data_IF_547686520379
#
_entry.id   IF_547686520379
#
_cell.length_a   1.000
_cell.length_b   1.000
_cell.length_c   1.000
_cell.angle_alpha   90.00
_cell.angle_beta   90.00
_cell.angle_gamma   90.00
#
_symmetry.space_group_name_H-M   'P 1'
#
loop_
_entity.id
_entity.type
_entity.pdbx_description
1 polymer ?
#
# COMPACT_ATOMS: atom_id res chain seq x y z
N UNK A 1 5.04 -103.94 -23.65
CA UNK A 1 5.74 -103.86 -22.47
C UNK A 1 6.36 -102.08 -22.77
N UNK A 2 6.54 -101.89 -21.43
CA UNK A 2 6.40 -100.83 -21.04
C UNK A 2 7.14 -99.78 -21.61
N UNK A 3 7.28 -99.18 -22.23
CA UNK A 3 8.46 -97.77 -22.04
C UNK A 3 8.60 -96.70 -21.47
N UNK A 4 9.79 -96.70 -20.75
CA UNK A 4 10.61 -95.49 -19.64
C UNK A 4 10.82 -94.73 -21.11
N UNK A 5 10.45 -93.33 -20.15
CA UNK A 5 10.97 -91.95 -20.74
C UNK A 5 11.18 -90.76 -19.52
N UNK A 6 12.32 -90.94 -20.02
CA UNK A 6 13.27 -89.92 -18.41
C UNK A 6 12.80 -88.55 -18.62
N UNK A 7 12.45 -88.23 -17.20
CA UNK A 7 12.21 -86.53 -17.32
C UNK A 7 13.83 -85.63 -16.65
N UNK A 8 13.75 -84.77 -17.84
CA UNK A 8 14.84 -83.97 -18.31
C UNK A 8 14.49 -82.08 -17.29
N UNK A 9 14.72 -81.86 -16.00
CA UNK A 9 14.45 -80.33 -16.00
C UNK A 9 15.21 -79.77 -16.17
N UNK A 10 14.74 -78.77 -16.93
CA UNK A 10 15.04 -77.49 -17.80
C UNK A 10 15.24 -76.25 -16.72
N UNK A 11 16.64 -75.76 -16.30
CA UNK A 11 16.61 -74.78 -15.51
C UNK A 11 16.93 -73.52 -16.46
N UNK A 12 15.14 -72.86 -16.33
CA UNK A 12 15.37 -71.83 -16.72
C UNK A 12 16.12 -70.35 -16.09
N UNK A 13 17.17 -70.59 -16.88
CA UNK A 13 18.49 -69.17 -16.11
C UNK A 13 16.93 -67.55 -17.12
N UNK A 14 16.77 -67.03 -15.74
CA UNK A 14 16.18 -65.60 -15.58
C UNK A 14 16.91 -64.92 -15.78
N UNK A 15 17.09 -64.26 -16.65
CA UNK A 15 17.65 -62.91 -17.20
C UNK A 15 16.96 -61.84 -16.17
N UNK A 16 18.05 -60.62 -15.06
CA UNK A 16 17.62 -59.92 -14.75
C UNK A 16 16.87 -59.17 -15.47
N UNK A 17 15.48 -58.23 -15.64
CA UNK A 17 15.11 -57.26 -16.13
C UNK A 17 16.01 -55.89 -15.89
N UNK A 18 16.70 -55.30 -17.01
CA UNK A 18 17.46 -54.31 -16.63
C UNK A 18 16.20 -53.28 -16.97
N UNK A 19 15.73 -52.43 -15.81
CA UNK A 19 14.80 -51.54 -15.52
C UNK A 19 15.63 -50.51 -16.35
N UNK A 20 15.64 -49.85 -17.26
CA UNK A 20 16.00 -48.99 -17.68
C UNK A 20 15.45 -47.86 -17.09
N UNK A 21 15.74 -47.12 -16.22
CA UNK A 21 15.09 -45.33 -15.65
C UNK A 21 15.14 -44.61 -17.08
N UNK A 22 14.07 -44.31 -16.89
CA UNK A 22 13.60 -42.77 -18.30
C UNK A 22 13.54 -41.47 -17.48
N UNK A 23 14.77 -40.54 -17.99
CA UNK A 23 14.94 -39.30 -17.11
C UNK A 23 13.45 -38.63 -17.53
N UNK A 24 13.41 -37.76 -16.65
CA UNK A 24 11.81 -37.01 -16.74
C UNK A 24 12.43 -35.51 -16.87
N UNK A 25 12.52 -34.98 -17.94
CA UNK A 25 12.62 -33.72 -18.19
C UNK A 25 11.47 -33.24 -18.55
N UNK A 26 11.54 -32.50 -17.33
CA UNK A 26 10.14 -31.30 -16.94
C UNK A 26 10.66 -29.85 -17.19
N UNK A 27 10.15 -28.75 -18.24
CA UNK A 27 10.51 -27.53 -18.75
C UNK A 27 9.33 -26.71 -17.87
N UNK A 28 9.51 -25.63 -16.78
CA UNK A 28 8.98 -25.04 -16.19
C UNK A 28 8.76 -23.83 -17.38
N UNK A 29 7.86 -22.97 -17.53
CA UNK A 29 8.14 -22.34 -18.35
C UNK A 29 6.45 -21.31 -16.98
N UNK A 30 6.65 -20.31 -16.62
CA UNK A 30 6.00 -19.48 -15.76
C UNK A 30 6.63 -17.77 -15.84
N UNK A 31 5.09 -17.42 -16.25
CA UNK A 31 4.82 -15.73 -16.72
C UNK A 31 5.11 -15.51 -15.13
N UNK A 32 6.16 -14.45 -14.58
CA UNK A 32 6.29 -13.64 -13.83
C UNK A 32 5.49 -12.19 -13.89
N UNK A 33 4.13 -12.08 -13.72
CA UNK A 33 3.30 -10.80 -13.54
C UNK A 33 3.69 -9.72 -12.17
N UNK A 34 3.97 -8.53 -12.29
CA UNK A 34 3.65 -7.67 -11.43
C UNK A 34 2.51 -7.86 -10.67
N UNK A 35 2.57 -8.37 -9.09
CA UNK A 35 1.80 -8.63 -8.36
C UNK A 35 1.42 -6.19 -8.10
N UNK A 36 0.13 -6.07 -7.96
CA UNK A 36 -0.45 -4.84 -7.99
C UNK A 36 -1.98 -5.35 -7.68
N UNK A 37 -1.93 -3.39 -6.99
CA UNK A 37 -3.46 -2.88 -7.04
C UNK A 37 -3.81 -2.04 -7.33
N UNK A 38 -4.62 -1.37 -8.45
CA UNK A 38 -4.92 0.44 -8.41
C UNK A 38 -5.65 0.85 -6.94
N UNK A 39 -4.73 1.64 -6.70
CA UNK A 39 -5.38 2.51 -5.56
C UNK A 39 -5.95 4.12 -5.95
N UNK A 40 -6.94 4.13 -5.44
CA UNK A 40 -7.67 5.20 -5.16
C UNK A 40 -7.69 6.39 -4.46
N UNK A 41 -8.06 7.51 -4.17
CA UNK A 41 -8.31 8.13 -3.10
C UNK A 41 -9.91 8.54 -3.03
N UNK A 42 -10.79 8.31 -2.17
CA UNK A 42 -12.61 8.56 -2.27
C UNK A 42 -12.47 8.43 -0.82
N UNK A 43 -13.81 9.54 -0.82
CA UNK A 43 -14.29 10.31 0.02
C UNK A 43 -14.57 9.59 1.62
N UNK A 44 -14.60 10.16 2.44
CA UNK A 44 -14.92 9.34 3.80
C UNK A 44 -15.12 10.51 4.63
N UNK A 45 -15.94 11.39 4.91
CA UNK A 45 -16.66 12.24 5.68
C UNK A 45 -16.03 13.35 5.06
N UNK A 46 -15.46 14.05 4.06
CA UNK A 46 -14.74 15.21 3.48
C UNK A 46 -13.33 14.68 3.27
N UNK A 47 -12.52 15.65 2.79
CA UNK A 47 -13.06 16.88 1.85
C UNK A 47 -13.10 16.00 0.45
N UNK A 48 -13.84 17.10 -0.43
CA UNK A 48 -14.47 16.42 -1.10
C UNK A 48 -13.36 16.67 -2.56
N UNK A 49 -13.11 15.09 -2.75
CA UNK A 49 -12.27 14.32 -3.57
C UNK A 49 -12.74 14.78 -5.30
N UNK A 50 -11.81 15.23 -6.15
CA UNK A 50 -11.86 15.16 -7.50
C UNK A 50 -10.81 14.96 -7.98
N UNK A 51 -10.48 14.26 -9.51
CA UNK A 51 -9.41 13.81 -10.47
C UNK A 51 -9.60 12.29 -10.37
N UNK A 52 -8.74 11.86 -10.84
CA UNK A 52 -8.63 10.48 -11.84
C UNK A 52 -7.25 10.22 -11.88
N UNK A 53 -6.90 9.05 -12.32
CA UNK A 53 -5.47 8.75 -13.22
C UNK A 53 -4.19 9.72 -12.48
N UNK A 54 -4.27 8.48 -10.90
CA UNK A 54 -3.48 8.64 -9.89
C UNK A 54 -3.48 10.57 -9.21
N UNK A 55 -3.59 11.51 -10.11
CA UNK A 55 -4.18 12.82 -9.34
C UNK A 55 -5.59 13.34 -8.71
N UNK A 56 -5.13 13.53 -7.84
CA UNK A 56 -6.17 13.68 -6.92
C UNK A 56 -6.39 15.21 -6.13
N UNK A 57 -7.11 15.85 -5.84
CA UNK A 57 -7.41 17.28 -5.50
C UNK A 57 -8.35 16.53 -4.21
N UNK A 58 -8.16 17.01 -2.77
CA UNK A 58 -8.51 17.36 -1.33
C UNK A 58 -8.83 18.52 -1.07
N UNK A 59 -10.02 19.02 -0.90
CA UNK A 59 -10.54 20.53 -0.88
C UNK A 59 -11.21 20.30 0.09
N UNK A 60 -10.26 20.83 1.16
CA UNK A 60 -10.43 21.12 2.45
C UNK A 60 -11.32 22.75 2.54
N UNK A 61 -12.28 22.28 3.37
CA UNK A 61 -13.40 24.43 3.44
C UNK A 61 -12.76 24.80 4.05
N UNK A 62 -12.62 26.58 3.59
CA UNK A 62 -12.03 27.85 4.50
C UNK A 62 -12.38 27.39 6.02
N UNK A 63 -11.52 27.35 6.58
CA UNK A 63 -11.05 27.15 8.02
C UNK A 63 -10.27 28.20 8.97
N UNK A 64 -11.07 28.56 9.85
CA UNK A 64 -10.35 29.97 10.86
C UNK A 64 -8.98 29.33 11.87
N UNK A 65 -8.09 30.07 11.75
CA UNK A 65 -6.66 30.08 12.33
C UNK A 65 -6.49 29.63 13.47
N UNK A 66 -8.00 29.98 14.32
CA UNK A 66 -7.92 29.52 15.90
C UNK A 66 -8.26 28.21 16.32
N UNK A 67 -8.58 27.11 14.84
CA UNK A 67 -9.12 25.96 14.13
C UNK A 67 -7.94 25.24 14.31
N UNK A 68 -7.22 25.82 13.42
CA UNK A 68 -5.73 25.22 13.65
C UNK A 68 -4.91 25.11 14.27
N UNK A 69 -4.78 26.05 15.14
CA UNK A 69 -3.78 26.64 16.53
C UNK A 69 -4.08 25.96 17.36
N UNK A 70 -5.99 25.14 17.54
CA UNK A 70 -6.42 24.49 19.11
C UNK A 70 -6.57 23.14 18.04
N UNK A 71 -5.78 22.61 17.29
CA UNK A 71 -5.93 21.31 16.28
C UNK A 71 -7.29 21.02 16.17
N UNK A 72 -8.41 21.96 16.16
CA UNK A 72 -9.92 21.36 15.86
C UNK A 72 -10.11 20.63 14.93
N UNK A 73 -11.63 19.73 15.00
CA UNK A 73 -11.86 19.16 14.37
C UNK A 73 -11.90 19.27 12.88
N UNK A 74 -12.84 20.75 12.49
CA UNK A 74 -12.82 21.63 11.49
C UNK A 74 -11.30 22.10 10.64
N UNK A 75 -10.14 22.21 11.30
CA UNK A 75 -8.95 21.80 10.80
C UNK A 75 -8.68 20.40 10.30
N UNK A 76 -9.25 19.20 10.20
CA UNK A 76 -9.26 18.12 9.56
C UNK A 76 -9.89 17.63 8.23
N UNK A 77 -9.47 16.58 7.94
CA UNK A 77 -10.54 16.21 7.38
C UNK A 77 -10.34 14.72 6.35
N UNK A 78 -11.68 13.81 6.46
CA UNK A 78 -10.85 12.05 5.98
C UNK A 78 -11.27 11.58 5.05
N UNK A 79 -10.30 10.80 4.51
CA UNK A 79 -10.24 10.71 3.46
C UNK A 79 -10.45 8.59 3.38
N UNK A 80 -9.95 8.36 2.08
CA UNK A 80 -9.24 6.92 2.06
C UNK A 80 -8.98 6.67 0.57
N UNK A 81 -7.80 5.88 1.42
CA UNK A 81 -6.60 5.05 0.10
C UNK A 81 -7.31 3.73 -0.21
N UNK A 82 -8.08 3.56 -1.41
CA UNK A 82 -9.20 1.87 -1.61
C UNK A 82 -8.49 1.38 -2.76
N UNK A 83 -8.09 0.18 -2.62
CA UNK A 83 -7.62 -0.82 -3.42
C UNK A 83 -8.27 -1.33 -4.38
N UNK A 84 -8.39 -1.70 -5.45
CA UNK A 84 -9.05 -2.30 -6.65
C UNK A 84 -8.62 -3.49 -7.27
N UNK A 85 -8.70 -4.16 -8.26
CA UNK A 85 -8.67 -4.42 -9.15
C UNK A 85 -7.19 -5.05 -9.04
N UNK A 86 -7.19 -5.88 -8.07
CA UNK A 86 -5.71 -6.32 -7.55
C UNK A 86 -5.50 -7.69 -7.75
N UNK A 87 -4.15 -8.04 -8.77
CA UNK A 87 -3.93 -9.02 -8.91
C UNK A 87 -3.79 -10.08 -7.63
N UNK A 88 -3.40 -11.37 -8.36
CA UNK A 88 -3.29 -12.45 -7.21
C UNK A 88 -1.80 -12.44 -6.80
N UNK A 89 -1.53 -13.34 -5.60
CA UNK A 89 -0.11 -13.68 -4.94
C UNK A 89 0.15 -12.43 -4.48
N UNK A 90 -0.40 -11.58 -3.91
CA UNK A 90 0.26 -10.44 -2.33
C UNK A 90 -0.54 -10.75 -1.21
N UNK A 91 0.72 -10.92 -0.24
CA UNK A 91 0.13 -11.01 1.42
C UNK A 91 0.08 -9.59 1.53
N UNK A 92 1.01 -8.89 1.14
CA UNK A 92 0.89 -6.96 1.93
C UNK A 92 0.94 -6.09 0.68
N UNK A 93 0.78 -4.58 1.69
CA UNK A 93 0.49 -3.49 0.85
C UNK A 93 1.26 -3.12 1.84
N UNK A 94 2.18 -2.16 1.12
CA UNK A 94 2.70 -1.13 2.17
C UNK A 94 2.68 -0.14 1.80
N UNK A 95 2.91 0.71 2.40
CA UNK A 95 2.58 2.57 1.68
C UNK A 95 3.54 3.22 2.69
N UNK A 96 4.29 4.62 1.38
CA UNK A 96 5.01 5.52 1.93
C UNK A 96 4.55 6.68 1.72
N UNK A 97 4.74 7.79 2.29
CA UNK A 97 4.78 9.25 1.99
C UNK A 97 6.01 9.76 1.71
N UNK A 98 5.55 10.59 0.32
CA UNK A 98 6.68 11.65 0.27
C UNK A 98 6.05 13.01 -0.32
N UNK A 99 6.37 14.39 0.33
CA UNK A 99 6.07 15.57 -0.02
C UNK A 99 7.51 16.50 0.53
N UNK A 100 7.31 17.59 0.44
CA UNK A 100 8.27 19.32 0.91
C UNK A 100 7.60 19.27 2.55
N UNK A 101 8.75 18.76 3.79
CA UNK A 101 8.44 19.38 4.85
C UNK A 101 8.75 20.61 5.16
N UNK A 102 8.49 21.15 6.17
CA UNK A 102 8.25 22.31 6.63
C UNK A 102 8.71 22.28 8.18
N UNK A 103 8.72 21.62 8.87
CA UNK A 103 8.74 21.17 10.32
C UNK A 103 8.41 19.56 10.71
N UNK A 104 9.08 18.74 10.77
CA UNK A 104 9.25 17.39 11.26
C UNK A 104 8.28 16.52 10.05
N UNK A 105 7.24 16.41 10.73
CA UNK A 105 6.02 15.39 9.72
C UNK A 105 5.02 16.34 9.02
N UNK A 106 5.12 17.41 9.29
CA UNK A 106 4.27 18.50 8.46
C UNK A 106 5.03 18.67 6.77
N UNK A 107 3.88 18.60 5.85
CA UNK A 107 4.35 18.93 4.67
C UNK A 107 4.10 20.81 4.40
N UNK A 108 4.78 21.17 3.73
CA UNK A 108 5.04 23.06 3.54
C UNK A 108 4.22 23.17 2.64
N UNK A 109 3.01 24.39 3.01
CA UNK A 109 2.23 25.40 2.36
C UNK A 109 3.45 25.71 0.63
N UNK A 110 2.32 25.08 -0.34
CA UNK A 110 3.28 26.12 -1.45
C UNK A 110 2.62 27.28 -2.22
N UNK A 111 1.44 27.58 -1.14
CA UNK A 111 0.42 28.77 -2.16
C UNK A 111 1.11 29.86 -2.34
N UNK A 112 1.07 30.75 -3.54
CA UNK A 112 1.61 31.99 -3.09
C UNK A 112 0.78 32.82 -2.39
N UNK A 113 1.69 33.78 -1.92
CA UNK A 113 1.01 34.54 -0.76
C UNK A 113 0.38 33.86 0.28
N UNK A 114 0.63 32.57 0.79
CA UNK A 114 0.01 31.61 1.59
C UNK A 114 0.15 31.62 2.95
N UNK A 115 -1.23 31.26 3.74
CA UNK A 115 -0.97 31.00 5.27
C UNK A 115 0.84 30.25 5.77
N UNK A 116 1.03 31.36 6.60
CA UNK A 116 2.47 31.71 7.03
C UNK A 116 2.98 30.80 8.44
N UNK A 117 3.46 29.52 8.47
CA UNK A 117 3.52 29.09 9.64
C UNK A 117 2.56 27.71 10.10
N UNK A 118 2.07 27.47 8.96
CA UNK A 118 1.02 26.20 8.55
C UNK A 118 1.14 25.31 7.88
N UNK A 119 1.30 23.99 8.21
CA UNK A 119 1.45 22.95 7.26
C UNK A 119 0.26 21.83 7.39
N UNK A 120 0.81 21.00 6.52
CA UNK A 120 -0.26 19.36 6.23
C UNK A 120 0.12 17.98 6.86
N UNK A 121 -0.49 17.84 7.83
CA UNK A 121 -0.03 16.42 8.50
C UNK A 121 -1.37 15.35 7.98
N UNK A 122 -0.56 14.18 7.33
CA UNK A 122 -1.08 13.29 7.41
C UNK A 122 -1.13 11.59 8.34
N UNK A 123 -2.16 11.32 9.10
CA UNK A 123 -2.19 10.08 9.95
C UNK A 123 -3.67 9.09 9.42
N UNK A 124 -2.92 7.84 9.96
CA UNK A 124 -4.60 6.72 10.47
C UNK A 124 -5.68 7.72 10.88
N UNK A 125 -6.61 7.44 10.40
CA UNK A 125 -8.22 8.29 11.44
C UNK A 125 -8.37 8.12 12.88
N UNK A 126 -8.43 8.98 13.94
CA UNK A 126 -8.78 8.65 15.10
C UNK A 126 -6.99 8.82 15.77
N UNK A 127 -6.20 8.88 15.01
CA UNK A 127 -4.82 8.29 15.59
C UNK A 127 -4.55 9.94 16.11
N UNK A 128 -3.49 10.45 17.05
CA UNK A 128 -2.66 11.44 17.32
C UNK A 128 -1.92 12.04 16.73
N UNK A 129 -1.92 13.56 16.64
CA UNK A 129 -0.92 14.33 15.92
C UNK A 129 0.45 13.82 15.56
N UNK A 130 0.94 13.16 17.27
CA UNK A 130 1.87 12.68 17.31
C UNK A 130 2.40 11.34 16.41
N UNK A 131 1.53 10.76 15.49
CA UNK A 131 1.40 9.77 14.77
C UNK A 131 1.19 10.00 13.27
N UNK A 132 1.35 11.26 12.81
CA UNK A 132 1.82 12.12 11.78
C UNK A 132 2.49 10.93 11.29
N UNK A 133 2.54 10.60 9.53
CA UNK A 133 3.64 10.14 8.60
C UNK A 133 4.80 11.05 8.74
N UNK A 134 5.97 10.33 8.25
CA UNK A 134 6.98 11.24 7.97
C UNK A 134 6.63 11.03 6.55
N UNK A 135 6.75 11.96 5.51
CA UNK A 135 6.85 12.16 4.19
C UNK A 135 8.32 11.94 3.64
N UNK A 136 8.78 10.76 3.63
CA UNK A 136 10.53 10.91 3.80
C UNK A 136 10.43 9.17 2.72
N UNK A 137 9.44 8.82 2.10
CA UNK A 137 9.34 7.96 1.13
C UNK A 137 10.52 6.70 2.02
N UNK A 138 11.04 6.37 3.07
CA UNK A 138 11.50 5.72 3.81
C UNK A 138 10.34 4.59 4.86
N UNK A 139 9.83 5.28 5.51
CA UNK A 139 8.78 4.64 6.79
C UNK A 139 7.62 4.39 5.89
N UNK A 140 7.27 2.95 6.24
CA UNK A 140 6.43 2.57 5.77
C UNK A 140 5.32 1.66 6.48
N UNK A 141 3.73 1.89 6.35
CA UNK A 141 2.80 1.46 6.93
C UNK A 141 2.17 -0.10 6.34
N UNK A 142 2.10 -0.82 7.16
CA UNK A 142 1.24 -2.05 6.31
C UNK A 142 -0.25 -1.70 6.54
N UNK A 143 -0.49 -2.39 5.27
CA UNK A 143 -2.17 -2.16 5.65
C UNK A 143 -2.49 -3.66 6.30
N UNK A 144 -3.47 -3.62 7.44
CA UNK A 144 -4.20 -4.58 7.74
C UNK A 144 -5.01 -5.54 6.72
N UNK A 145 -5.38 -6.22 7.44
CA UNK A 145 -6.44 -7.44 6.27
C UNK A 145 -7.99 -6.47 5.89
N UNK A 146 -8.45 -5.84 7.23
CA UNK A 146 -9.65 -4.90 7.25
C UNK A 146 -9.01 -3.90 5.71
N UNK A 147 -8.37 -2.85 6.24
CA UNK A 147 -8.06 -1.93 5.40
C UNK A 147 -7.80 -2.54 3.70
N UNK A 148 -7.26 -3.74 3.42
CA UNK A 148 -7.16 -4.32 2.11
C UNK A 148 -8.66 -4.57 1.31
N UNK A 149 -9.48 -4.75 2.39
CA UNK A 149 -11.19 -4.77 1.86
C UNK A 149 -11.73 -3.89 1.90
N UNK A 150 -11.65 -2.78 2.78
CA UNK A 150 -12.49 -1.55 2.91
C UNK A 150 -11.66 -0.40 2.76
N UNK A 151 -10.00 0.02 2.59
CA UNK A 151 -9.86 0.64 2.12
C UNK A 151 -9.00 1.62 3.85
N UNK A 152 -7.57 2.18 3.69
CA UNK A 152 -7.15 2.62 4.96
C UNK A 152 -7.84 4.20 5.02
N UNK A 153 -8.35 4.28 6.59
CA UNK A 153 -8.94 5.14 6.43
C UNK A 153 -7.70 6.11 7.20
N UNK A 154 -7.74 7.48 6.41
CA UNK A 154 -6.64 8.60 6.70
C UNK A 154 -7.78 10.04 7.22
N UNK A 155 -6.67 10.88 7.66
CA UNK A 155 -6.82 11.96 8.22
C UNK A 155 -6.04 13.27 7.84
N UNK A 156 -6.12 13.83 6.78
CA UNK A 156 -5.08 14.90 7.01
C UNK A 156 -6.05 16.25 7.62
N UNK A 157 -4.48 16.57 8.10
CA UNK A 157 -4.95 18.03 8.86
C UNK A 157 -4.23 18.99 8.97
N UNK A 158 -4.77 20.35 8.89
CA UNK A 158 -4.02 21.63 8.91
C UNK A 158 -2.98 21.94 10.68
N UNK A 159 -2.19 21.98 10.80
CA UNK A 159 -0.99 22.36 11.60
C UNK A 159 -0.53 23.55 11.85
N UNK A 160 -0.11 24.27 12.93
CA UNK A 160 1.37 25.43 12.89
C UNK A 160 2.47 24.63 13.40
N UNK A 161 3.04 24.95 12.22
CA UNK A 161 4.44 24.40 12.15
C UNK A 161 5.31 24.67 13.73
N UNK A 162 4.62 26.09 14.11
CA UNK A 162 5.22 26.38 15.78
C UNK A 162 3.80 27.05 15.94
N UNK A 163 3.74 26.68 17.54
CA UNK A 163 2.66 26.94 18.02
C UNK A 163 3.02 28.77 18.29
N UNK A 164 1.33 29.50 17.67
CA UNK A 164 1.20 30.16 17.96
C UNK A 164 1.78 31.35 16.93
N UNK A 165 2.37 30.70 15.76
CA UNK A 165 2.81 31.59 14.62
C UNK A 165 2.38 31.57 13.28
N UNK A 166 1.07 30.66 14.01
CA UNK A 166 0.56 30.30 12.18
C UNK A 166 0.08 31.84 11.95
N UNK A 167 -0.42 32.14 10.65
CA UNK A 167 -1.05 33.58 9.64
C UNK A 167 -1.76 33.09 8.74
N UNK A 168 -3.13 33.54 8.95
CA UNK A 168 -4.04 33.66 7.18
C UNK A 168 -3.54 33.58 6.34
N UNK A 169 -3.95 32.74 5.00
CA UNK A 169 -3.79 33.10 3.69
C UNK A 169 -4.11 31.62 3.00
N UNK A 170 -3.96 31.35 1.59
CA UNK A 170 -4.23 30.49 0.88
C UNK A 170 -3.20 29.44 1.46
N UNK A 171 -3.96 28.20 1.73
CA UNK A 171 -3.25 26.46 1.37
C UNK A 171 -3.41 26.25 0.55
N UNK A 172 -1.73 25.64 0.10
CA UNK A 172 -1.86 24.49 -0.99
C UNK A 172 -0.56 23.65 -0.93
N UNK A 173 -0.64 22.44 -1.11
CA UNK A 173 0.31 21.06 -0.11
C UNK A 173 0.55 20.23 -1.37
N UNK A 174 1.59 19.45 -1.62
CA UNK A 174 1.47 17.83 -2.45
C UNK A 174 1.95 17.37 -2.15
N UNK A 175 1.21 16.28 -1.43
CA UNK A 175 1.97 14.65 -1.19
C UNK A 175 1.87 13.89 -2.07
N UNK A 176 2.56 12.72 -2.39
CA UNK A 176 2.59 11.39 -3.09
C UNK A 176 2.58 9.90 -2.26
N UNK A 177 1.51 9.43 -2.55
CA UNK A 177 1.40 8.01 -1.73
C UNK A 177 2.33 7.49 -2.69
N UNK A 178 3.29 6.11 -2.10
CA UNK A 178 3.82 5.33 -3.15
C UNK A 178 3.18 3.59 -2.59
N UNK A 179 3.21 2.70 -3.35
CA UNK A 179 2.91 1.59 -3.04
C UNK A 179 3.70 0.58 -2.96
N UNK A 180 4.20 -0.19 -2.35
CA UNK A 180 4.91 -1.48 -2.86
C UNK A 180 4.39 -2.65 -2.00
N UNK A 181 4.01 -4.19 -2.63
CA UNK A 181 3.48 -5.12 -2.60
C UNK A 181 4.17 -6.14 -2.77
N UNK A 182 4.49 -7.16 -1.77
CA UNK A 182 4.75 -8.58 -1.03
C UNK A 182 4.23 -9.19 -0.67
#
# INVERSE_FOLDING_TARGET
MKRILLTSALIGLGLPAVGSATDLNVDFTATVLATTCTITIVEDGGPAVTGSNDEYSLTIPDVGLDKVATAAPEAQANFKLKASDCSNGYSKIFTTLTGTTVSGKLIVNEATSGAAGVGMGIKRRDTADSTFFTPNNTDKFEWSADEKASGVPLTVALRETTAGAGRTGAFQAKATFNFTYE
#
